data_IF_822775092176
#
_entry.id   IF_822775092176
#
_cell.length_a   1.000
_cell.length_b   1.000
_cell.length_c   1.000
_cell.angle_alpha   90.00
_cell.angle_beta   90.00
_cell.angle_gamma   90.00
#
_symmetry.space_group_name_H-M   'P 1'
#
loop_
_entity.id
_entity.type
_entity.pdbx_description
1 polymer ?
#
# COMPACT_ATOMS: atom_id res chain seq x y z
N UNK A 1 71.94 -26.93 -12.18
CA UNK A 1 71.50 -26.46 -12.42
C UNK A 1 69.42 -26.45 -12.88
N UNK A 2 69.24 -25.79 -12.03
CA UNK A 2 67.81 -25.70 -12.17
C UNK A 2 67.24 -25.12 -10.98
N UNK A 3 66.64 -23.77 -11.69
CA UNK A 3 65.78 -22.50 -11.18
C UNK A 3 64.58 -23.23 -10.48
N UNK A 4 64.60 -23.65 -9.06
CA UNK A 4 62.89 -23.41 -8.92
C UNK A 4 62.16 -22.33 -8.76
N UNK A 5 61.25 -22.03 -10.08
CA UNK A 5 59.97 -21.14 -10.04
C UNK A 5 59.15 -21.22 -8.41
N UNK A 6 59.16 -20.50 -7.86
CA UNK A 6 58.40 -20.30 -6.61
C UNK A 6 57.28 -19.19 -6.98
N UNK A 7 55.97 -19.91 -7.59
CA UNK A 7 54.88 -19.23 -7.81
C UNK A 7 54.10 -18.84 -6.69
N UNK A 8 53.91 -17.70 -6.23
CA UNK A 8 53.42 -17.18 -5.41
C UNK A 8 52.13 -16.85 -5.72
N UNK A 9 50.88 -17.61 -4.98
CA UNK A 9 49.62 -17.71 -5.17
C UNK A 9 49.19 -16.02 -4.29
N UNK A 10 48.61 -15.30 -5.45
CA UNK A 10 47.98 -14.48 -4.96
C UNK A 10 46.65 -14.34 -4.23
N UNK A 11 46.39 -14.47 -2.73
CA UNK A 11 45.43 -14.63 -1.98
C UNK A 11 44.21 -13.64 -2.81
N UNK A 12 43.26 -13.95 -3.15
CA UNK A 12 42.23 -13.06 -3.17
C UNK A 12 41.36 -12.63 -2.37
N UNK A 13 41.23 -11.46 -1.80
CA UNK A 13 40.88 -10.76 -0.28
C UNK A 13 39.36 -10.58 -0.76
N UNK A 14 38.85 -11.66 -0.64
CA UNK A 14 36.98 -11.55 -0.77
C UNK A 14 36.68 -10.40 -0.26
N UNK A 15 36.11 -9.19 -0.97
CA UNK A 15 35.42 -8.31 0.56
C UNK A 15 33.99 -8.96 0.66
N UNK A 16 34.12 -9.14 2.03
CA UNK A 16 31.76 -9.54 2.16
C UNK A 16 31.90 -7.89 1.69
N UNK A 17 31.17 -7.35 0.71
CA UNK A 17 29.86 -6.66 0.70
C UNK A 17 28.67 -7.02 1.95
N UNK A 18 29.09 -6.79 3.80
CA UNK A 18 27.18 -6.90 3.77
C UNK A 18 26.97 -5.23 3.36
N UNK A 19 25.89 -5.84 2.49
CA UNK A 19 24.66 -4.38 2.36
C UNK A 19 23.73 -4.49 3.60
N UNK A 20 24.36 -3.56 4.05
CA UNK A 20 23.60 -2.59 5.30
C UNK A 20 22.27 -2.89 5.20
N UNK A 21 21.11 -3.49 4.97
CA UNK A 21 19.55 -3.14 4.87
C UNK A 21 19.02 -2.34 5.49
N UNK A 22 18.51 -1.29 4.98
CA UNK A 22 18.42 -0.58 6.69
C UNK A 22 16.92 -0.22 6.86
N UNK A 23 16.85 0.21 8.06
CA UNK A 23 15.38 -0.43 8.16
C UNK A 23 14.12 0.44 7.86
N UNK A 24 14.36 1.33 6.96
CA UNK A 24 13.57 2.37 6.35
C UNK A 24 12.36 1.27 6.08
N UNK A 25 12.57 0.07 5.23
CA UNK A 25 11.96 -0.62 4.55
C UNK A 25 10.36 -0.56 5.39
N UNK A 26 10.46 -1.30 6.40
CA UNK A 26 8.79 -1.14 7.54
C UNK A 26 7.80 -0.29 7.03
N UNK A 27 8.41 0.97 7.17
CA UNK A 27 7.62 2.33 7.15
C UNK A 27 7.14 2.33 5.48
N UNK A 28 8.08 2.21 4.48
CA UNK A 28 7.68 2.45 3.40
C UNK A 28 6.71 1.31 2.82
N UNK A 29 6.88 -0.13 3.09
CA UNK A 29 6.47 -1.31 3.10
C UNK A 29 4.85 -1.18 3.40
N UNK A 30 4.14 -0.56 4.68
CA UNK A 30 3.13 -0.13 5.24
C UNK A 30 2.10 0.76 4.11
N UNK A 31 3.11 2.03 3.57
CA UNK A 31 2.30 2.91 2.77
C UNK A 31 2.09 2.44 1.67
N UNK A 32 3.40 1.64 0.92
CA UNK A 32 2.48 0.81 -0.27
C UNK A 32 1.59 0.32 -0.08
N UNK A 33 1.80 -1.07 1.24
CA UNK A 33 0.56 -1.60 1.26
C UNK A 33 -1.07 -0.80 1.26
N UNK A 34 -0.82 -0.20 2.00
CA UNK A 34 -2.07 0.73 2.10
C UNK A 34 -2.93 1.63 0.85
N UNK A 35 -1.59 2.28 -0.14
CA UNK A 35 -2.06 2.51 -1.46
C UNK A 35 -2.37 1.59 -2.37
N UNK A 36 -1.75 0.32 -2.32
CA UNK A 36 -1.97 -1.06 -2.92
C UNK A 36 -3.29 -1.35 -3.00
N UNK A 37 -4.02 -1.39 -1.37
CA UNK A 37 -5.29 -1.23 -1.35
C UNK A 37 -6.72 -0.26 -1.92
N UNK A 38 -5.99 1.05 -1.94
CA UNK A 38 -6.97 2.13 -2.03
C UNK A 38 -6.87 1.58 -4.13
N UNK A 39 -6.17 1.57 -4.34
CA UNK A 39 -5.70 1.18 -5.77
C UNK A 39 -6.74 0.15 -6.21
N UNK A 40 -6.86 -0.78 -5.50
CA UNK A 40 -7.41 -2.12 -5.77
C UNK A 40 -9.01 -2.15 -5.69
N UNK A 41 -9.20 -1.33 -4.55
CA UNK A 41 -11.08 -1.40 -4.09
C UNK A 41 -11.23 -0.66 -5.22
N UNK A 42 -10.96 0.75 -5.81
CA UNK A 42 -11.23 1.14 -7.27
C UNK A 42 -11.41 0.64 -8.11
N UNK A 43 -10.52 -0.46 -8.80
CA UNK A 43 -10.41 -1.16 -10.00
C UNK A 43 -11.70 -2.08 -9.46
N UNK A 44 -11.48 -2.79 -8.65
CA UNK A 44 -12.29 -3.74 -8.45
C UNK A 44 -14.01 -3.00 -8.42
N UNK A 45 -14.58 -1.73 -8.16
CA UNK A 45 -15.79 -1.17 -7.77
C UNK A 45 -16.67 -1.09 -8.51
N UNK A 46 -16.17 -1.38 -10.15
CA UNK A 46 -17.18 -1.26 -11.28
C UNK A 46 -17.45 -2.47 -11.40
N UNK A 47 -17.49 -3.73 -10.45
CA UNK A 47 -17.94 -4.83 -10.52
C UNK A 47 -19.46 -5.27 -9.56
N UNK A 48 -19.37 -4.55 -8.80
CA UNK A 48 -20.17 -4.01 -7.51
C UNK A 48 -20.18 -5.58 -6.71
N UNK A 49 -19.64 -6.54 -6.82
CA UNK A 49 -19.62 -7.29 -6.41
C UNK A 49 -18.89 -7.52 -4.84
N UNK A 50 -19.84 -7.48 -3.74
CA UNK A 50 -18.81 -7.77 -2.43
C UNK A 50 -18.56 -9.26 -2.03
N UNK A 51 -18.80 -10.09 -2.84
CA UNK A 51 -17.52 -10.95 -2.55
C UNK A 51 -16.02 -10.68 -2.82
N UNK A 52 -15.79 -9.69 -3.66
CA UNK A 52 -14.17 -9.21 -4.08
C UNK A 52 -13.96 -7.90 -2.94
N UNK A 53 -14.84 -7.17 -3.05
CA UNK A 53 -14.99 -5.89 -2.46
C UNK A 53 -15.10 -5.94 -0.78
N UNK A 54 -15.42 -6.73 -0.26
CA UNK A 54 -15.52 -6.99 0.71
C UNK A 54 -14.49 -7.20 2.00
N UNK A 55 -13.91 -8.34 1.20
CA UNK A 55 -12.04 -8.41 2.06
C UNK A 55 -11.40 -7.22 2.28
N UNK A 56 -11.61 -6.05 0.78
CA UNK A 56 -10.80 -4.73 1.17
C UNK A 56 -11.05 -4.17 2.24
N UNK A 57 -12.55 -4.45 2.39
CA UNK A 57 -13.25 -3.51 3.36
C UNK A 57 -13.13 -3.54 4.96
N UNK A 58 -12.73 -2.60 5.58
CA UNK A 58 -12.76 -2.89 7.11
C UNK A 58 -14.21 -3.57 8.14
N UNK A 59 -13.60 -4.57 8.40
CA UNK A 59 -15.08 -5.54 8.80
C UNK A 59 -14.84 -4.97 10.77
N UNK A 60 -16.55 -5.38 11.21
CA UNK A 60 -16.77 -4.97 12.69
C UNK A 60 -17.44 -4.01 12.85
N UNK A 61 -17.49 -3.71 14.30
CA UNK A 61 -18.33 -2.84 14.72
C UNK A 61 -17.58 -1.64 14.49
N UNK A 62 -19.02 -0.32 14.08
CA UNK A 62 -18.99 0.91 13.49
C UNK A 62 -18.58 0.87 12.05
N UNK A 63 -18.03 -0.52 11.27
CA UNK A 63 -18.16 -0.28 10.20
C UNK A 63 -19.49 -0.50 9.64
N UNK A 64 -19.43 0.37 8.14
CA UNK A 64 -20.50 0.11 6.95
C UNK A 64 -20.70 -1.44 6.32
N UNK A 65 -21.60 -2.06 6.11
CA UNK A 65 -21.63 -3.08 5.06
C UNK A 65 -21.04 -2.72 3.61
N UNK A 66 -20.06 -3.74 3.09
CA UNK A 66 -20.31 -3.58 2.24
C UNK A 66 -21.29 -2.92 0.93
N UNK A 67 -22.49 -3.77 0.76
CA UNK A 67 -23.77 -3.16 0.26
C UNK A 67 -24.38 -1.86 0.43
N UNK A 68 -23.87 -1.51 1.62
CA UNK A 68 -23.87 -0.19 2.11
C UNK A 68 -23.24 1.12 1.23
N UNK A 69 -21.79 0.35 1.67
CA UNK A 69 -20.69 1.09 0.97
C UNK A 69 -20.80 1.40 -0.51
N UNK A 70 -21.40 0.19 -0.98
CA UNK A 70 -21.12 0.38 -2.61
C UNK A 70 -22.42 1.63 -2.82
N UNK A 71 -23.46 1.69 -2.42
CA UNK A 71 -24.89 2.21 -2.74
C UNK A 71 -24.31 3.56 -2.42
N UNK A 72 -23.67 3.81 -1.39
CA UNK A 72 -23.55 5.26 -1.42
C UNK A 72 -22.31 5.85 -2.30
N UNK A 73 -21.20 5.29 -2.33
CA UNK A 73 -20.46 5.32 -3.85
C UNK A 73 -21.32 5.52 -4.94
N UNK A 74 -21.73 4.68 -5.25
CA UNK A 74 -22.75 4.46 -6.49
C UNK A 74 -23.91 6.27 -6.32
N UNK A 75 -23.98 6.42 -5.24
CA UNK A 75 -25.23 7.42 -5.21
C UNK A 75 -23.80 9.14 -5.46
N UNK A 76 -22.60 8.99 -5.17
CA UNK A 76 -21.64 9.88 -5.23
C UNK A 76 -20.99 10.15 -6.44
N UNK A 77 -21.01 8.89 -7.53
CA UNK A 77 -20.51 8.44 -8.42
C UNK A 77 -18.79 8.92 -8.31
N UNK A 78 -18.38 8.09 -6.72
CA UNK A 78 -17.03 8.70 -6.75
C UNK A 78 -15.79 7.70 -7.69
N UNK A 79 -14.94 8.45 -7.75
CA UNK A 79 -14.17 7.57 -8.45
C UNK A 79 -12.62 8.34 -8.13
N UNK A 80 -11.43 7.49 -8.49
CA UNK A 80 -10.39 7.32 -7.93
C UNK A 80 -9.37 8.54 -9.76
N UNK A 81 -8.95 9.37 -9.22
CA UNK A 81 -8.13 9.96 -9.92
C UNK A 81 -6.49 9.66 -10.09
N UNK A 82 -5.79 9.89 -8.70
CA UNK A 82 -4.46 9.80 -8.88
C UNK A 82 -4.43 9.29 -6.86
N UNK A 83 -3.61 9.16 -6.95
CA UNK A 83 -2.77 8.80 -6.04
C UNK A 83 -2.13 10.02 -5.47
N UNK A 84 -1.95 10.86 -4.50
CA UNK A 84 -0.72 11.72 -4.30
C UNK A 84 -0.05 11.51 -2.96
N UNK A 85 -0.31 11.06 -2.37
CA UNK A 85 0.57 10.43 -0.92
C UNK A 85 0.01 9.24 -0.34
N UNK A 86 1.27 8.31 0.48
CA UNK A 86 0.66 8.14 1.05
C UNK A 86 1.37 7.46 2.57
N UNK A 87 1.24 7.67 3.60
CA UNK A 87 1.66 7.37 4.53
C UNK A 87 1.14 6.68 5.96
N UNK A 88 2.41 6.37 6.79
CA UNK A 88 1.82 5.34 8.18
C UNK A 88 1.58 6.47 8.82
N UNK A 89 0.08 6.52 9.73
CA UNK A 89 -0.75 7.26 11.03
C UNK A 89 0.47 7.39 12.29
N UNK A 90 0.98 8.21 12.07
CA UNK A 90 1.77 8.74 13.17
C UNK A 90 1.52 8.26 14.73
N UNK A 91 -0.06 8.29 14.87
CA UNK A 91 -0.35 7.84 15.96
C UNK A 91 -0.52 6.46 16.02
N UNK A 92 -0.51 5.93 14.90
CA UNK A 92 -1.15 4.28 14.90
C UNK A 92 -0.49 3.77 13.95
N UNK A 93 0.63 2.86 14.07
CA UNK A 93 1.49 2.34 12.81
C UNK A 93 0.84 1.22 12.62
N UNK A 94 -0.55 0.77 12.62
CA UNK A 94 -1.42 -0.30 12.15
C UNK A 94 -2.35 0.46 10.96
N UNK A 95 -2.51 1.72 11.13
CA UNK A 95 -2.83 2.69 10.00
C UNK A 95 -1.99 3.34 9.19
N UNK A 96 -2.80 3.17 7.74
CA UNK A 96 -1.90 3.83 6.65
C UNK A 96 -3.37 5.20 6.17
N UNK A 97 -2.38 6.40 5.92
CA UNK A 97 -3.32 7.59 5.53
C UNK A 97 -2.71 7.86 4.07
N UNK A 98 -4.03 7.78 3.07
CA UNK A 98 -3.48 7.61 1.77
C UNK A 98 -4.47 8.72 1.01
N UNK A 99 -3.94 9.95 0.50
CA UNK A 99 -4.45 11.45 -0.05
C UNK A 99 -4.47 10.94 -1.74
N UNK A 100 -5.86 11.08 -2.06
CA UNK A 100 -6.10 10.96 -3.40
C UNK A 100 -6.47 12.09 -4.02
N UNK A 101 -6.51 12.23 -4.76
CA UNK A 101 -7.67 12.83 -6.37
C UNK A 101 -8.74 12.14 -6.39
N UNK A 102 -9.69 12.22 -6.21
CA UNK A 102 -11.00 11.72 -6.83
C UNK A 102 -12.03 12.63 -7.62
N UNK A 103 -13.02 12.16 -8.69
CA UNK A 103 -14.09 13.02 -8.96
C UNK A 103 -14.74 12.64 -8.68
N UNK A 104 -15.94 13.63 -8.31
CA UNK A 104 -17.51 13.19 -7.90
C UNK A 104 -18.77 13.62 -8.79
N UNK A 105 -19.34 13.08 -9.31
CA UNK A 105 -20.50 13.12 -10.54
C UNK A 105 -19.54 13.73 -11.85
N UNK A 106 -18.61 12.97 -12.14
CA UNK A 106 -18.04 13.80 -13.07
C UNK A 106 -16.60 15.00 -13.00
N UNK A 107 -17.03 15.11 -12.03
CA UNK A 107 -15.89 16.72 -11.68
C UNK A 107 -14.69 16.07 -10.95
N UNK A 108 -13.60 16.38 -11.20
CA UNK A 108 -12.99 16.15 -9.83
C UNK A 108 -12.65 17.30 -9.06
N UNK A 109 -12.39 16.66 -7.46
CA UNK A 109 -12.82 17.67 -6.42
C UNK A 109 -10.81 18.17 -6.16
N UNK A 110 -11.27 19.61 -5.66
CA UNK A 110 -10.32 20.31 -5.96
C UNK A 110 -9.25 20.34 -4.66
N UNK A 111 -10.24 19.22 -3.53
CA UNK A 111 -8.92 18.72 -2.73
C UNK A 111 -8.87 17.76 -2.48
N UNK A 112 -7.51 16.95 -2.47
CA UNK A 112 -7.16 15.75 -2.01
C UNK A 112 -8.33 15.14 -1.08
N UNK A 113 -8.55 13.52 -0.72
CA UNK A 113 -9.91 13.34 -0.25
C UNK A 113 -8.43 12.06 0.51
N UNK A 114 -8.91 12.10 1.96
CA UNK A 114 -7.87 11.19 2.68
C UNK A 114 -8.99 9.95 3.10
N UNK A 115 -8.22 8.62 2.31
CA UNK A 115 -8.80 7.89 2.81
C UNK A 115 -7.59 6.94 4.09
N UNK A 116 -7.88 6.12 4.67
CA UNK A 116 -7.97 5.36 6.14
C UNK A 116 -7.67 3.71 5.79
N UNK A 117 -6.69 3.44 5.47
CA UNK A 117 -6.52 1.81 5.62
C UNK A 117 -5.77 1.66 6.82
N UNK A 118 -6.17 0.27 7.41
CA UNK A 118 -6.04 -0.03 8.45
C UNK A 118 -5.71 -1.41 8.43
N UNK A 119 -4.83 -2.02 9.58
CA UNK A 119 -4.55 -3.34 9.83
C UNK A 119 -5.87 -4.23 10.06
N UNK A 120 -6.01 -4.93 9.27
CA UNK A 120 -6.89 -6.41 10.20
C UNK A 120 -6.42 -7.49 10.35
N UNK A 121 -6.26 -8.66 11.06
CA UNK A 121 -5.62 -9.52 11.13
C UNK A 121 -4.01 -9.42 10.12
N UNK A 122 -4.04 -10.36 9.25
CA UNK A 122 -2.54 -10.14 8.38
C UNK A 122 -3.07 -9.13 7.18
N UNK A 123 -3.71 -8.47 6.82
CA UNK A 123 -4.29 -7.95 5.44
C UNK A 123 -4.74 -6.21 6.07
N UNK A 124 -4.45 -5.64 4.95
CA UNK A 124 -4.89 -4.10 5.11
C UNK A 124 -6.38 -3.99 4.47
N UNK A 125 -7.02 -3.49 4.84
CA UNK A 125 -8.40 -2.60 4.63
C UNK A 125 -8.55 -1.27 4.56
N UNK A 126 -9.61 -1.23 3.92
CA UNK A 126 -10.04 0.45 3.77
C UNK A 126 -11.27 0.26 4.90
N UNK A 127 -11.28 1.78 5.10
CA UNK A 127 -12.19 2.40 6.14
C UNK A 127 -13.04 3.39 5.26
N UNK A 128 -14.31 3.27 4.89
CA UNK A 128 -15.16 4.24 4.42
C UNK A 128 -16.44 4.61 4.96
#
# INVERSE_FOLDING_TARGET
MRLGRVVRGAVGAAGLWLAALGCTSTTSSRAEAGEAVVRRFFQALPSGDCAVLGPLLVQGAGASSCEDTLRSLREHDLRLVDIVEAKVDGRNADAVLVRARVSQGGAERSEPFLFRVERQGEGWRLRL
#
